data_IF_920018792221
#
_entry.id   IF_920018792221
#
_cell.length_a   1.000
_cell.length_b   1.000
_cell.length_c   1.000
_cell.angle_alpha   90.00
_cell.angle_beta   90.00
_cell.angle_gamma   90.00
#
_symmetry.space_group_name_H-M   'P 1'
#
loop_
_entity.id
_entity.type
_entity.pdbx_description
1 polymer ?
#
# COMPACT_ATOMS: atom_id res chain seq x y z
N UNK A 1 -5.65 2.24 -17.36
CA UNK A 1 -5.73 1.38 -16.32
C UNK A 1 -6.73 -0.11 -16.90
N UNK A 2 -6.42 -1.43 -16.56
CA UNK A 2 -7.74 -2.25 -16.80
C UNK A 2 -8.58 -2.08 -15.81
N UNK A 3 -9.78 -2.15 -15.62
CA UNK A 3 -10.86 -2.56 -14.75
C UNK A 3 -11.39 -3.48 -14.09
N UNK A 4 -11.10 -3.58 -13.37
CA UNK A 4 -11.75 -4.84 -12.47
C UNK A 4 -13.02 -4.41 -11.62
N UNK A 5 -14.11 -5.30 -11.49
CA UNK A 5 -14.96 -5.19 -10.52
C UNK A 5 -15.59 -6.25 -9.65
N UNK A 6 -16.21 -5.55 -8.66
CA UNK A 6 -16.18 -6.48 -7.19
C UNK A 6 -16.82 -8.07 -8.09
N UNK A 7 -18.39 -7.71 -8.70
CA UNK A 7 -19.12 -8.77 -9.02
C UNK A 7 -18.85 -9.44 -9.61
N UNK A 8 -17.42 -9.22 -10.85
CA UNK A 8 -17.05 -10.36 -11.43
C UNK A 8 -15.49 -10.86 -10.49
N UNK A 9 -15.26 -10.23 -9.79
CA UNK A 9 -14.67 -11.17 -8.75
C UNK A 9 -15.28 -11.93 -8.15
N UNK A 10 -16.15 -11.86 -7.41
CA UNK A 10 -17.25 -12.75 -6.74
C UNK A 10 -17.48 -14.27 -7.57
N UNK A 11 -17.89 -14.24 -8.58
CA UNK A 11 -18.25 -14.71 -9.67
C UNK A 11 -16.97 -15.66 -10.32
N UNK A 12 -15.91 -15.09 -10.25
CA UNK A 12 -15.01 -16.30 -10.02
C UNK A 12 -14.81 -17.00 -9.08
N UNK A 13 -14.65 -16.92 -8.15
CA UNK A 13 -14.25 -17.33 -6.79
C UNK A 13 -15.81 -18.56 -6.65
N UNK A 14 -17.06 -17.74 -6.66
CA UNK A 14 -18.38 -18.70 -7.00
C UNK A 14 -17.68 -20.29 -7.76
N UNK A 15 -16.92 -20.10 -8.96
CA UNK A 15 -16.45 -20.96 -10.39
C UNK A 15 -15.23 -21.75 -9.70
N UNK A 16 -14.94 -21.17 -7.99
CA UNK A 16 -13.62 -21.89 -7.71
C UNK A 16 -12.40 -21.66 -8.61
N UNK A 17 -12.62 -20.78 -9.40
CA UNK A 17 -11.10 -20.36 -10.32
C UNK A 17 -10.51 -19.19 -9.39
N UNK A 18 -10.89 -18.70 -8.52
CA UNK A 18 -9.86 -17.74 -7.42
C UNK A 18 -10.09 -18.46 -6.27
N UNK A 19 -9.73 -18.44 -5.13
CA UNK A 19 -9.39 -18.83 -3.89
C UNK A 19 -9.26 -17.44 -2.80
N UNK A 20 -9.84 -17.43 -2.05
CA UNK A 20 -10.06 -16.38 -1.58
C UNK A 20 -9.09 -16.12 -0.47
N UNK A 21 -8.81 -17.27 0.22
CA UNK A 21 -7.44 -18.12 1.15
C UNK A 21 -6.01 -17.21 0.61
N UNK A 22 -5.89 -16.81 -0.67
CA UNK A 22 -4.48 -16.71 -1.17
C UNK A 22 -4.59 -15.23 -1.35
N UNK A 23 -3.87 -14.27 -1.74
CA UNK A 23 -3.52 -12.93 -1.50
C UNK A 23 -3.80 -12.45 -3.37
N UNK A 24 -4.53 -11.82 -3.73
CA UNK A 24 -5.20 -11.62 -5.00
C UNK A 24 -4.67 -10.73 -5.47
N UNK A 25 -3.32 -10.89 -6.09
CA UNK A 25 -2.59 -10.04 -7.30
C UNK A 25 -3.13 -10.53 -8.58
N UNK A 26 -2.40 -8.94 -9.27
CA UNK A 26 -2.85 -9.26 -10.73
C UNK A 26 -2.34 -10.35 -11.53
N UNK A 27 -1.02 -10.71 -10.80
CA UNK A 27 -0.55 -12.55 -11.48
C UNK A 27 -1.63 -13.34 -11.57
N UNK A 28 -2.53 -13.44 -10.79
CA UNK A 28 -3.57 -14.38 -10.01
C UNK A 28 -4.59 -14.03 -10.92
N UNK A 29 -5.13 -12.98 -10.98
CA UNK A 29 -6.21 -12.11 -11.94
C UNK A 29 -6.09 -12.34 -13.02
N UNK A 30 -5.06 -12.46 -13.87
CA UNK A 30 -4.71 -12.66 -15.17
C UNK A 30 -4.34 -14.35 -15.37
N UNK A 31 -4.27 -15.46 -14.65
CA UNK A 31 -3.97 -16.49 -14.52
C UNK A 31 -5.61 -17.16 -14.85
N UNK A 32 -6.49 -16.37 -13.53
CA UNK A 32 -7.92 -16.64 -13.60
C UNK A 32 -8.44 -16.73 -14.79
N UNK A 33 -8.25 -15.98 -15.55
CA UNK A 33 -8.64 -15.13 -16.57
C UNK A 33 -9.35 -14.43 -16.62
N UNK A 34 -9.90 -14.11 -15.11
CA UNK A 34 -10.72 -12.90 -14.64
C UNK A 34 -10.11 -11.38 -15.61
N UNK A 35 -9.03 -11.26 -15.64
CA UNK A 35 -9.01 -10.34 -16.76
C UNK A 35 -8.48 -10.17 -17.98
N UNK A 36 -9.19 -9.91 -19.53
CA UNK A 36 -8.54 -10.33 -20.56
C UNK A 36 -7.03 -9.44 -20.83
N UNK A 37 -6.33 -9.44 -19.60
CA UNK A 37 -5.18 -8.62 -19.80
C UNK A 37 -4.45 -7.63 -18.63
N UNK A 38 -3.49 -7.57 -18.49
CA UNK A 38 -2.79 -6.38 -17.41
C UNK A 38 -2.85 -5.04 -18.73
N UNK A 39 -3.49 -3.84 -18.70
CA UNK A 39 -2.84 -2.54 -19.22
C UNK A 39 -1.57 -2.10 -18.67
N UNK A 40 -1.35 -1.43 -19.50
CA UNK A 40 0.09 -0.41 -19.22
C UNK A 40 0.11 -0.04 -17.75
N UNK A 41 -0.59 0.71 -17.70
CA UNK A 41 -0.84 1.35 -16.05
C UNK A 41 -1.18 0.25 -14.59
N UNK A 42 -1.43 -0.74 -14.97
CA UNK A 42 -1.92 -1.83 -14.43
C UNK A 42 -3.81 -2.24 -13.87
N UNK A 43 -3.91 -3.10 -13.09
CA UNK A 43 -5.38 -2.90 -12.64
C UNK A 43 -5.85 -1.98 -11.69
N UNK A 44 -7.36 -1.52 -11.95
CA UNK A 44 -7.98 -0.46 -10.85
C UNK A 44 -9.09 -1.43 -10.49
N UNK A 45 -9.29 -1.57 -9.39
CA UNK A 45 -10.15 -1.86 -8.60
C UNK A 45 -12.22 -1.14 -8.58
N UNK A 46 -12.81 -1.31 -8.90
CA UNK A 46 -14.19 -0.69 -8.71
C UNK A 46 -15.19 -1.27 -8.44
N UNK A 47 -16.12 -0.58 -7.40
CA UNK A 47 -17.21 -1.29 -7.01
C UNK A 47 -18.97 -1.41 -7.69
N UNK A 48 -18.62 -2.09 -8.66
CA UNK A 48 -19.81 -2.20 -9.44
C UNK A 48 -20.64 -3.21 -8.64
N UNK A 49 -22.05 -3.21 -8.69
CA UNK A 49 -22.59 -3.83 -7.78
C UNK A 49 -22.20 -4.54 -6.35
N UNK A 50 -21.51 -3.53 -5.93
CA UNK A 50 -20.78 -4.04 -4.43
C UNK A 50 -21.49 -4.64 -3.40
N UNK A 51 -22.61 -4.97 -3.17
CA UNK A 51 -23.35 -5.94 -2.69
C UNK A 51 -23.34 -7.13 -2.78
N UNK A 52 -23.26 -7.46 -4.20
CA UNK A 52 -22.68 -8.70 -4.50
C UNK A 52 -21.27 -9.63 -4.06
N UNK A 53 -20.65 -8.64 -3.99
CA UNK A 53 -19.21 -9.44 -2.82
C UNK A 53 -19.72 -10.10 -1.68
N UNK A 54 -19.38 -11.10 -1.24
CA UNK A 54 -19.93 -12.06 -0.08
C UNK A 54 -19.15 -12.52 0.68
N UNK A 55 -17.31 -12.70 -0.46
CA UNK A 55 -16.14 -13.18 0.59
C UNK A 55 -15.44 -12.54 1.24
N UNK A 56 -14.69 -12.61 2.37
CA UNK A 56 -13.81 -11.69 2.82
C UNK A 56 -12.22 -11.97 1.77
N UNK A 57 -11.66 -10.99 1.17
CA UNK A 57 -10.54 -11.21 0.09
C UNK A 57 -9.38 -10.32 0.49
N UNK A 58 -8.39 -11.02 0.34
CA UNK A 58 -7.43 -9.94 0.35
C UNK A 58 -6.86 -9.46 -0.80
N UNK A 59 -6.98 -8.11 -1.48
CA UNK A 59 -6.42 -8.10 -2.66
C UNK A 59 -5.08 -7.20 -3.07
N UNK A 60 -4.54 -7.20 -3.91
CA UNK A 60 -3.29 -6.61 -3.88
C UNK A 60 -3.23 -6.10 -5.27
N UNK A 61 -3.70 -4.48 -5.95
CA UNK A 61 -4.09 -3.99 -7.49
C UNK A 61 -3.18 -2.65 -7.63
N UNK A 62 -3.03 -1.94 -8.35
CA UNK A 62 -2.66 -0.93 -8.77
C UNK A 62 -3.39 0.37 -8.01
N UNK A 63 -4.85 0.22 -8.35
CA UNK A 63 -5.53 0.98 -7.85
C UNK A 63 -6.71 0.88 -7.67
N UNK A 64 -7.39 1.55 -6.07
CA UNK A 64 -8.67 1.16 -5.81
C UNK A 64 -10.06 2.26 -5.81
N UNK A 65 -11.09 2.45 -6.06
CA UNK A 65 -12.12 3.35 -5.90
C UNK A 65 -12.65 3.20 -4.27
N UNK A 66 -12.69 4.44 -3.56
CA UNK A 66 -13.21 4.92 -2.04
C UNK A 66 -14.43 3.33 -1.99
N UNK A 67 -15.18 3.32 -2.37
CA UNK A 67 -16.52 2.30 -2.59
C UNK A 67 -16.24 0.99 -2.04
N UNK A 68 -15.26 0.57 -2.84
CA UNK A 68 -14.94 -0.55 -3.37
C UNK A 68 -13.48 -1.08 -2.15
N UNK A 69 -12.67 -0.26 -1.49
CA UNK A 69 -12.33 -0.28 -0.18
C UNK A 69 -13.30 -0.97 0.53
N UNK A 70 -14.05 0.19 0.79
CA UNK A 70 -15.11 -0.08 1.90
C UNK A 70 -15.80 -1.07 1.84
N UNK A 71 -16.20 -1.60 0.99
CA UNK A 71 -17.07 -3.11 0.65
C UNK A 71 -16.46 -3.92 1.17
N UNK A 72 -14.60 -4.19 1.04
CA UNK A 72 -13.89 -5.00 0.79
C UNK A 72 -13.81 -4.90 2.48
N UNK A 73 -13.59 -3.84 3.16
CA UNK A 73 -13.38 -3.79 4.71
C UNK A 73 -14.75 -4.24 4.92
N UNK A 74 -15.92 -3.86 4.95
CA UNK A 74 -17.12 -4.29 5.26
C UNK A 74 -17.43 -5.36 5.53
N UNK A 75 -16.58 -6.46 4.86
CA UNK A 75 -16.57 -8.18 4.65
C UNK A 75 -15.41 -8.51 5.45
N UNK A 76 -14.37 -7.77 6.14
CA UNK A 76 -13.40 -8.27 7.08
C UNK A 76 -12.03 -8.61 5.94
N UNK A 77 -11.84 -8.76 4.20
CA UNK A 77 -11.08 -8.49 3.28
C UNK A 77 -10.13 -7.35 3.46
N UNK A 78 -8.64 -7.44 3.41
CA UNK A 78 -7.94 -6.39 2.70
C UNK A 78 -7.63 -6.14 1.92
N UNK A 79 -7.59 -5.08 1.44
CA UNK A 79 -7.01 -3.91 0.01
C UNK A 79 -5.59 -3.47 -0.10
N UNK A 80 -4.71 -3.84 -0.88
CA UNK A 80 -3.20 -2.68 -0.45
C UNK A 80 -2.89 -2.55 -2.15
N UNK A 81 -2.85 -1.17 -2.46
CA UNK A 81 -2.65 -0.65 -3.11
C UNK A 81 -1.19 -0.67 -3.68
N UNK A 82 -0.19 -1.16 -4.83
CA UNK A 82 1.05 -1.42 -4.87
C UNK A 82 1.06 -0.60 -6.10
N UNK A 83 2.76 0.15 -6.13
CA UNK A 83 2.96 0.86 -7.51
C UNK A 83 3.79 -0.89 -8.89
N UNK A 84 3.12 -0.35 -9.98
CA UNK A 84 3.54 -1.00 -10.71
C UNK A 84 4.34 0.06 -12.29
N UNK A 85 5.46 0.05 -12.50
CA UNK A 85 5.45 0.32 -13.84
C UNK A 85 5.40 -0.60 -15.03
N UNK A 86 5.24 0.12 -16.66
CA UNK A 86 4.86 -1.10 -17.26
C UNK A 86 5.75 -2.13 -17.87
N UNK A 87 6.78 -2.00 -17.62
CA UNK A 87 7.99 -2.92 -17.93
C UNK A 87 7.71 -3.90 -16.60
N UNK A 88 7.26 -3.33 -15.47
CA UNK A 88 7.42 -4.37 -13.96
C UNK A 88 6.54 -5.34 -14.47
N UNK A 89 5.15 -4.82 -14.68
CA UNK A 89 3.95 -5.43 -14.92
C UNK A 89 4.29 -6.87 -16.15
N UNK A 90 4.80 -6.37 -17.19
CA UNK A 90 5.09 -7.78 -18.03
C UNK A 90 6.40 -8.77 -17.21
N UNK A 91 7.07 -8.43 -16.80
CA UNK A 91 7.83 -9.28 -15.65
C UNK A 91 7.38 -9.82 -14.43
N UNK A 92 6.35 -9.45 -13.82
CA UNK A 92 5.49 -10.21 -13.29
C UNK A 92 4.88 -11.22 -14.05
N UNK A 93 4.02 -10.70 -14.71
CA UNK A 93 3.49 -11.79 -15.80
C UNK A 93 3.87 -12.85 -16.31
N UNK A 94 5.34 -12.56 -16.65
CA UNK A 94 6.21 -13.40 -16.78
C UNK A 94 6.42 -14.64 -16.09
N UNK A 95 6.67 -14.31 -14.57
CA UNK A 95 7.36 -14.85 -13.58
C UNK A 95 9.13 -14.22 -13.40
N UNK A 96 9.05 -12.97 -13.87
CA UNK A 96 10.75 -13.10 -13.72
C UNK A 96 10.68 -11.90 -12.43
N UNK A 97 9.68 -11.70 -12.18
CA UNK A 97 9.41 -10.75 -10.90
C UNK A 97 8.64 -11.03 -9.95
N UNK A 98 8.69 -10.95 -8.49
CA UNK A 98 8.15 -10.94 -7.48
C UNK A 98 6.82 -10.00 -7.83
N UNK A 99 5.18 -10.48 -7.32
CA UNK A 99 4.18 -9.59 -8.07
C UNK A 99 4.01 -8.41 -7.08
N UNK A 100 4.81 -8.70 -5.62
CA UNK A 100 4.04 -7.76 -4.37
C UNK A 100 5.38 -6.68 -3.53
N UNK A 101 5.91 -8.20 -3.02
CA UNK A 101 7.68 -7.76 -2.54
C UNK A 101 8.67 -6.64 -3.04
N UNK A 102 8.93 -5.62 -2.44
CA UNK A 102 10.15 -4.51 -2.79
C UNK A 102 10.83 -4.24 -1.72
N UNK A 103 11.93 -3.38 -2.04
CA UNK A 103 12.14 -3.05 -1.36
C UNK A 103 11.73 -1.95 -0.14
N UNK A 104 10.70 -1.39 -0.23
CA UNK A 104 9.91 -0.52 0.53
C UNK A 104 8.35 -0.87 0.73
N UNK A 105 8.26 -2.36 0.92
CA UNK A 105 7.54 -3.20 1.54
C UNK A 105 7.14 -3.41 2.95
N UNK A 106 6.42 -3.57 3.16
CA UNK A 106 5.92 -3.28 4.89
C UNK A 106 5.89 -4.86 5.03
N UNK A 107 6.32 -5.24 6.73
CA UNK A 107 6.13 -6.30 6.94
C UNK A 107 4.86 -7.06 6.92
N UNK A 108 3.61 -6.35 7.09
CA UNK A 108 2.14 -6.79 6.89
C UNK A 108 2.67 -7.46 5.69
N UNK A 109 2.96 -6.92 4.95
CA UNK A 109 2.48 -7.27 3.17
C UNK A 109 3.47 -7.85 2.87
N UNK A 110 4.63 -8.20 3.52
CA UNK A 110 6.06 -9.21 3.02
C UNK A 110 5.21 -10.42 3.61
N UNK A 111 4.41 -10.54 5.06
CA UNK A 111 4.08 -12.04 5.58
C UNK A 111 2.79 -12.37 4.68
N UNK A 112 2.00 -11.64 4.43
CA UNK A 112 0.76 -11.69 3.51
C UNK A 112 1.34 -12.36 2.12
N UNK A 113 2.25 -12.20 1.62
CA UNK A 113 2.69 -12.65 0.52
C UNK A 113 3.83 -13.34 0.07
N UNK A 114 4.52 -13.96 1.26
CA UNK A 114 5.33 -14.94 1.25
C UNK A 114 5.17 -16.02 1.26
N UNK A 115 3.90 -16.34 1.03
CA UNK A 115 3.90 -18.06 0.68
C UNK A 115 4.10 -18.55 -0.89
N UNK A 116 4.90 -17.31 -1.75
CA UNK A 116 4.72 -17.88 -3.25
C UNK A 116 6.31 -18.02 -2.93
N UNK A 117 7.24 -17.72 -1.49
CA UNK A 117 8.55 -17.55 -2.11
C UNK A 117 9.38 -18.65 -0.77
N UNK A 118 8.70 -19.14 -0.21
CA UNK A 118 9.38 -20.34 1.13
C UNK A 118 10.04 -19.38 1.97
N UNK A 119 9.78 -18.45 2.19
CA UNK A 119 10.59 -17.37 2.99
C UNK A 119 10.79 -17.67 4.28
N UNK A 120 11.76 -18.58 5.01
CA UNK A 120 11.86 -18.90 6.71
C UNK A 120 10.89 -18.07 7.71
N UNK A 121 10.22 -18.82 8.23
CA UNK A 121 9.29 -18.34 9.34
C UNK A 121 10.39 -16.85 10.24
N UNK A 122 11.55 -17.56 10.50
CA UNK A 122 12.71 -17.07 11.27
C UNK A 122 12.79 -15.62 10.52
N UNK A 123 13.00 -15.37 9.64
CA UNK A 123 13.22 -14.37 8.68
C UNK A 123 12.25 -13.24 8.59
N UNK A 124 10.66 -13.64 8.43
CA UNK A 124 9.57 -12.96 8.73
C UNK A 124 9.36 -12.28 10.10
N UNK A 125 9.63 -12.90 11.33
CA UNK A 125 9.62 -12.83 12.88
C UNK A 125 10.58 -12.27 13.45
N UNK A 126 12.06 -12.11 12.56
CA UNK A 126 12.77 -10.98 12.99
C UNK A 126 12.78 -9.85 12.35
N UNK A 127 11.89 -9.98 10.91
CA UNK A 127 11.48 -8.36 10.16
C UNK A 127 10.72 -7.86 11.21
N UNK A 128 9.55 -8.55 11.51
CA UNK A 128 8.40 -7.98 12.12
C UNK A 128 8.43 -7.73 13.15
N UNK A 129 9.27 -8.08 14.21
CA UNK A 129 10.31 -7.56 15.07
C UNK A 129 11.17 -5.92 15.90
N UNK A 130 11.44 -5.66 14.61
CA UNK A 130 12.71 -5.37 13.93
C UNK A 130 11.72 -3.71 13.67
N UNK A 131 10.58 -4.18 12.74
CA UNK A 131 9.78 -2.68 12.47
C UNK A 131 8.94 -2.53 13.31
N UNK A 132 8.40 -3.31 14.23
CA UNK A 132 7.36 -2.94 15.23
C UNK A 132 7.89 -2.15 16.51
N UNK A 133 9.05 -2.00 16.40
CA UNK A 133 9.86 -1.00 17.62
C UNK A 133 10.39 0.20 16.71
N UNK A 134 9.18 1.53 17.27
CA UNK A 134 10.22 2.22 16.94
C UNK A 134 11.79 3.11 17.01
N UNK A 135 12.18 2.51 18.22
CA UNK A 135 13.79 2.88 18.32
C UNK A 135 14.92 1.85 17.72
N UNK A 136 14.20 0.87 17.35
CA UNK A 136 15.31 0.18 16.70
C UNK A 136 16.28 0.42 15.76
N UNK A 137 17.74 0.45 15.99
CA UNK A 137 18.92 0.69 14.82
C UNK A 137 18.32 0.45 13.46
N UNK A 138 18.24 1.76 12.90
CA UNK A 138 17.91 1.54 10.85
C UNK A 138 19.01 0.75 10.62
N UNK A 139 20.24 -0.27 11.21
CA UNK A 139 20.61 -0.92 10.81
C UNK A 139 20.23 -2.52 10.76
N UNK A 140 19.26 -2.84 11.79
CA UNK A 140 19.03 -4.00 12.05
C UNK A 140 17.95 -4.11 11.22
N UNK A 141 16.95 -3.11 11.17
CA UNK A 141 15.82 -3.05 9.87
C UNK A 141 16.59 -3.29 8.66
N UNK A 142 17.41 -2.45 8.16
CA UNK A 142 18.07 -3.17 6.72
C UNK A 142 18.70 -4.30 6.24
N UNK A 143 18.84 -4.60 7.81
CA UNK A 143 19.77 -6.29 7.68
C UNK A 143 18.08 -7.67 7.83
N UNK A 144 17.31 -7.03 8.43
CA UNK A 144 16.48 -7.83 7.87
C UNK A 144 15.90 -7.84 6.83
N UNK A 145 15.22 -6.66 6.37
CA UNK A 145 14.94 -6.28 5.05
C UNK A 145 16.00 -6.95 4.10
N UNK A 146 17.21 -6.94 3.99
CA UNK A 146 17.94 -7.16 3.22
C UNK A 146 18.10 -9.09 3.08
N UNK A 147 17.72 -9.82 4.04
CA UNK A 147 17.42 -11.26 4.54
C UNK A 147 16.67 -11.21 3.49
N UNK A 148 15.16 -10.67 3.52
CA UNK A 148 14.02 -10.82 2.71
C UNK A 148 14.48 -10.84 1.71
N UNK A 149 15.02 -9.50 0.67
CA UNK A 149 15.74 -9.17 -0.68
C UNK A 149 16.53 -10.26 -1.28
N UNK A 150 17.15 -10.89 -0.48
CA UNK A 150 18.36 -11.77 -1.02
C UNK A 150 17.68 -13.01 -0.93
N UNK A 151 16.16 -13.54 -0.85
CA UNK A 151 15.29 -14.50 -0.84
C UNK A 151 14.54 -14.44 -1.78
N UNK A 152 14.11 -13.26 -2.12
CA UNK A 152 13.40 -12.86 -3.46
C UNK A 152 14.07 -13.17 -4.05
N UNK A 153 15.57 -12.20 -4.14
CA UNK A 153 16.36 -12.31 -5.49
C UNK A 153 16.93 -13.81 -6.12
N UNK A 154 16.69 -15.21 -5.02
CA UNK A 154 17.30 -16.40 -5.31
C UNK A 154 16.14 -16.79 -6.20
N UNK A 155 15.01 -16.23 -6.02
CA UNK A 155 14.29 -16.72 -7.16
C UNK A 155 13.30 -15.98 -8.60
N UNK A 156 13.87 -14.71 -8.40
CA UNK A 156 13.03 -14.10 -8.96
C UNK A 156 14.33 -13.36 -9.57
N UNK A 157 14.86 -13.29 -11.08
CA UNK A 157 15.52 -12.26 -11.54
C UNK A 157 15.40 -10.80 -11.19
N UNK A 158 14.33 -9.84 -11.68
CA UNK A 158 14.86 -8.75 -11.43
C UNK A 158 13.23 -7.97 -10.53
N UNK A 159 13.90 -7.02 -9.59
CA UNK A 159 13.28 -6.59 -8.74
C UNK A 159 12.09 -6.08 -8.93
N UNK A 160 10.88 -6.22 -8.38
CA UNK A 160 9.68 -5.14 -8.45
C UNK A 160 10.26 -3.29 -7.79
N UNK A 161 9.97 -2.70 -8.66
CA UNK A 161 10.05 -1.23 -8.68
C UNK A 161 9.06 -0.64 -7.80
N UNK A 162 9.42 0.45 -6.89
CA UNK A 162 8.59 1.59 -5.89
C UNK A 162 8.95 2.63 -6.79
N UNK A 163 7.80 3.56 -6.41
CA UNK A 163 7.29 4.78 -6.69
C UNK A 163 8.47 5.93 -6.90
N UNK A 164 8.59 5.85 -7.74
CA UNK A 164 9.76 6.85 -8.03
C UNK A 164 8.80 9.25 -8.58
N UNK A 165 8.08 8.89 -9.24
CA UNK A 165 7.02 10.43 -9.47
C UNK A 165 6.56 10.81 -7.61
N UNK A 166 6.28 12.55 -7.62
CA UNK A 166 5.83 12.80 -6.60
C UNK A 166 4.46 12.11 -6.82
N UNK A 167 3.68 12.46 -7.68
CA UNK A 167 2.26 12.18 -7.51
C UNK A 167 1.83 10.66 -7.40
N UNK A 168 2.86 9.27 -7.94
CA UNK A 168 2.34 8.41 -7.46
C UNK A 168 2.98 8.28 -5.49
N UNK A 169 3.76 8.22 -5.18
CA UNK A 169 4.54 8.59 -3.93
C UNK A 169 3.09 9.24 -2.95
N UNK A 170 2.65 10.05 -3.35
CA UNK A 170 1.74 10.83 -2.78
C UNK A 170 0.48 9.97 -2.32
N UNK A 171 0.43 9.19 -3.78
CA UNK A 171 -0.83 8.55 -3.65
C UNK A 171 -0.71 7.18 -3.10
N UNK A 172 0.32 5.94 -3.12
CA UNK A 172 0.43 4.90 -2.17
C UNK A 172 1.09 5.67 -0.85
N UNK A 173 1.32 6.68 -0.11
CA UNK A 173 1.55 7.49 0.72
C UNK A 173 0.17 7.59 1.70
N UNK A 174 -0.63 7.67 0.79
CA UNK A 174 -1.94 7.98 1.48
C UNK A 174 -2.89 7.36 2.29
N UNK A 175 -2.99 7.21 3.52
CA UNK A 175 -3.84 5.44 4.01
C UNK A 175 -5.47 5.92 3.24
N UNK A 176 -6.08 6.54 2.96
CA UNK A 176 -7.35 6.66 2.26
C UNK A 176 -7.21 5.50 0.93
N UNK A 177 -6.09 5.44 0.34
CA UNK A 177 -6.03 4.76 -1.24
C UNK A 177 -5.43 3.11 -0.48
N UNK A 178 -5.13 2.74 0.98
CA UNK A 178 -4.24 1.84 1.68
C UNK A 178 -3.16 1.24 0.70
N UNK A 179 -2.63 2.14 0.83
CA UNK A 179 -1.17 2.96 -0.43
C UNK A 179 0.02 1.60 0.18
N UNK A 180 0.70 0.81 -0.40
CA UNK A 180 1.61 -0.01 0.66
C UNK A 180 2.99 1.35 1.48
N UNK A 181 3.05 2.15 0.85
CA UNK A 181 3.79 3.33 1.89
C UNK A 181 3.58 4.18 2.67
N UNK A 182 1.70 3.49 2.93
CA UNK A 182 1.24 4.88 4.38
C UNK A 182 1.72 4.39 5.62
N UNK A 183 2.32 3.28 6.38
CA UNK A 183 3.26 3.02 7.15
C UNK A 183 4.35 4.45 7.11
N UNK A 184 4.60 4.55 6.35
CA UNK A 184 5.85 6.00 5.85
C UNK A 184 5.20 7.41 6.65
N UNK A 185 3.77 7.19 6.98
CA UNK A 185 3.28 8.27 7.00
C UNK A 185 2.82 8.55 8.84
N UNK A 186 3.40 9.65 9.02
CA UNK A 186 3.17 9.50 11.30
C UNK A 186 1.47 10.00 11.26
N UNK A 187 1.17 9.50 11.85
CA UNK A 187 -0.36 9.92 12.72
C UNK A 187 -0.16 11.65 13.15
N UNK A 188 -1.36 12.27 11.86
CA UNK A 188 -1.48 13.10 11.81
C UNK A 188 -1.00 14.19 10.55
N UNK A 189 0.10 13.58 10.07
CA UNK A 189 1.20 13.99 8.91
C UNK A 189 0.06 13.85 7.73
N UNK A 190 0.41 15.07 6.46
CA UNK A 190 0.02 15.00 5.41
C UNK A 190 0.54 14.31 4.42
N UNK A 191 0.03 13.56 3.89
CA UNK A 191 0.39 12.52 2.82
C UNK A 191 1.23 13.34 1.38
N UNK A 192 0.92 14.27 1.44
CA UNK A 192 2.12 15.37 0.43
C UNK A 192 3.11 15.30 1.01
N UNK A 193 3.76 15.14 0.06
CA UNK A 193 5.65 15.45 -0.05
C UNK A 193 5.54 17.76 0.09
N UNK A 194 4.75 18.00 -0.15
CA UNK A 194 4.97 19.58 -0.40
C UNK A 194 4.48 20.13 0.64
N UNK A 195 2.93 20.11 0.78
CA UNK A 195 1.34 20.69 1.29
C UNK A 195 1.41 19.80 2.92
N UNK A 196 1.73 20.58 4.18
CA UNK A 196 1.11 20.49 5.29
C UNK A 196 0.02 20.11 5.84
N UNK A 197 -0.66 19.85 6.81
CA UNK A 197 -2.01 20.28 7.20
C UNK A 197 -1.75 21.15 8.12
N UNK A 198 -2.69 22.68 7.59
CA UNK A 198 -2.46 23.80 8.46
C UNK A 198 -3.15 23.89 9.97
N UNK A 199 -2.08 24.05 10.41
CA UNK A 199 -2.03 23.88 12.16
C UNK A 199 -1.09 23.50 12.53
N UNK A 200 0.14 23.11 11.83
CA UNK A 200 1.26 22.22 11.93
C UNK A 200 2.74 23.29 12.37
N UNK A 201 2.53 23.16 14.59
CA UNK A 201 3.36 23.69 14.93
C UNK A 201 4.67 25.06 14.44
N UNK A 202 4.86 25.14 13.04
CA UNK A 202 5.70 26.50 12.85
C UNK A 202 4.98 27.75 13.09
N UNK A 203 3.59 27.16 12.50
CA UNK A 203 2.44 28.23 12.44
C UNK A 203 1.37 28.98 13.70
N UNK A 204 1.48 27.45 14.88
CA UNK A 204 1.23 28.05 16.00
C UNK A 204 1.74 28.94 16.91
N UNK A 205 3.07 28.44 16.54
CA UNK A 205 4.05 29.13 17.85
C UNK A 205 4.30 30.91 17.46
N UNK A 206 4.10 30.95 16.36
CA UNK A 206 4.04 32.39 15.28
C UNK A 206 2.80 33.18 15.52
N UNK A 207 1.63 32.22 15.27
CA UNK A 207 0.11 32.71 15.50
C UNK A 207 -0.35 32.94 17.22
N UNK A 208 0.59 32.10 18.05
CA UNK A 208 0.35 32.57 19.35
C UNK A 208 0.84 33.87 19.84
N UNK A 209 2.34 33.58 19.02
CA UNK A 209 3.19 34.91 19.43
C UNK A 209 2.47 35.86 18.72
N UNK A 210 1.75 36.29 18.11
CA UNK A 210 0.84 37.38 17.39
C UNK A 210 -0.07 37.48 17.54
N UNK A 211 -1.01 37.06 17.93
CA UNK A 211 -2.08 37.04 19.15
C UNK A 211 -1.76 37.26 20.17
N UNK A 212 -0.75 37.21 20.80
CA UNK A 212 -0.15 37.88 22.13
C UNK A 212 0.28 39.30 22.34
N UNK A 213 1.34 39.36 21.14
CA UNK A 213 1.62 41.20 20.92
C UNK A 213 0.55 41.43 20.44
N UNK A 214 -1.18 41.36 19.75
CA UNK A 214 -1.81 41.95 19.42
C UNK A 214 -2.46 42.48 20.32
N UNK A 215 -2.58 41.30 21.58
CA UNK A 215 -3.34 41.71 22.93
C UNK A 215 -2.81 42.42 23.47
N UNK A 216 -1.49 42.62 23.95
CA UNK A 216 -0.68 43.40 24.84
C UNK A 216 -0.44 44.86 24.32
N UNK A 217 -0.36 45.25 23.05
CA UNK A 217 -1.12 46.13 21.96
C UNK A 217 -2.59 46.88 22.50
N UNK A 218 -3.30 46.30 22.64
CA UNK A 218 -4.83 46.19 22.90
C UNK A 218 -4.77 46.82 24.32
N UNK A 219 -4.08 46.06 24.92
CA UNK A 219 -4.18 45.97 26.76
C UNK A 219 -3.46 47.94 26.56
N UNK A 220 -2.19 48.26 26.31
CA UNK A 220 -1.74 49.55 26.29
C UNK A 220 -1.98 50.50 25.50
N UNK A 221 -3.41 50.33 24.84
CA UNK A 221 -4.13 51.20 24.13
C UNK A 221 -5.45 52.57 25.16
N UNK A 222 -5.72 51.47 26.47
CA UNK A 222 -6.54 51.83 26.96
C UNK A 222 -6.59 53.10 27.92
N UNK A 223 -5.41 53.73 27.88
CA UNK A 223 -5.08 54.95 28.96
C UNK A 223 -4.63 55.97 28.19
#
# INVERSE_FOLDING_TARGET
MSPINLDRIQSWIDQGRLDPSKPITMKELQKSRCLHGVKRHGVKLLARNADQLKSAINIIVSRASAEAIARIEALGGSVTTRFYSPTSIKRVLRGESHPVISLRSDAELIARAAGDINVPSTILESLSEALSSPDTPIEVKNEALSAVVQQVGAKYKYRLPDATARKDIEYYRDPAHRGYLSYMVKEGESPSLFFKKPGEAKDRGKQTARRAAAKASADNRLF
#
